data_IF_033670207986
#
_entry.id   IF_033670207986
#
_cell.length_a   1.000
_cell.length_b   1.000
_cell.length_c   1.000
_cell.angle_alpha   90.00
_cell.angle_beta   90.00
_cell.angle_gamma   90.00
#
_symmetry.space_group_name_H-M   'P 1'
#
loop_
_entity.id
_entity.type
_entity.pdbx_description
1 polymer ?
#
# COMPACT_ATOMS: atom_id res chain seq x y z
N UNK A 1 11.35 26.72 -9.27
CA UNK A 1 10.59 25.78 -9.49
C UNK A 1 9.06 26.35 -8.83
N UNK A 2 8.06 26.16 -9.84
CA UNK A 2 6.47 26.30 -9.40
C UNK A 2 6.38 25.67 -7.67
N UNK A 3 5.47 26.61 -6.84
CA UNK A 3 4.98 25.49 -6.13
C UNK A 3 4.01 24.51 -6.40
N UNK A 4 4.46 23.35 -5.34
CA UNK A 4 3.50 22.02 -5.93
C UNK A 4 1.97 22.25 -5.27
N UNK A 5 0.74 22.05 -5.81
CA UNK A 5 -0.16 22.05 -6.15
C UNK A 5 -0.96 20.52 -5.00
N UNK A 6 -1.02 20.38 -4.07
CA UNK A 6 -1.08 19.58 -3.35
C UNK A 6 -2.59 18.81 -3.63
N UNK A 7 -2.75 17.30 -2.98
CA UNK A 7 -4.49 17.02 -3.12
C UNK A 7 -5.07 17.55 -1.89
N UNK A 8 -6.69 17.85 -2.07
CA UNK A 8 -7.55 18.27 -1.40
C UNK A 8 -7.71 17.28 -0.40
N UNK A 9 -8.08 17.14 0.96
CA UNK A 9 -8.73 16.23 1.62
C UNK A 9 -9.57 15.46 1.02
N UNK A 10 -10.81 15.81 0.04
CA UNK A 10 -11.52 15.19 -0.88
C UNK A 10 -10.64 13.88 -1.57
N UNK A 11 -9.68 14.63 -2.81
CA UNK A 11 -8.69 13.75 -2.81
C UNK A 11 -7.91 12.41 -2.35
N UNK A 12 -7.41 12.64 -1.35
CA UNK A 12 -6.45 12.28 -0.05
C UNK A 12 -8.08 10.79 0.07
N UNK A 13 -9.32 11.21 0.51
CA UNK A 13 -10.14 9.98 1.19
C UNK A 13 -9.72 9.03 -0.59
N UNK A 14 -10.58 9.67 -1.57
CA UNK A 14 -10.42 9.08 -2.53
C UNK A 14 -9.22 8.21 -2.56
N UNK A 15 -8.06 8.59 -2.62
CA UNK A 15 -6.84 7.97 -2.81
C UNK A 15 -6.91 6.79 -1.39
N UNK A 16 -7.08 6.30 -0.52
CA UNK A 16 -7.02 6.20 0.42
C UNK A 16 -8.28 4.75 0.38
N UNK A 17 -9.13 5.43 0.19
CA UNK A 17 -10.39 4.26 -0.41
C UNK A 17 -10.54 3.21 -1.20
N UNK A 18 -9.89 4.13 -2.69
CA UNK A 18 -9.83 3.65 -3.92
C UNK A 18 -8.42 2.87 -4.07
N UNK A 19 -7.60 3.62 -3.60
CA UNK A 19 -6.03 3.27 -4.11
C UNK A 19 -5.47 4.21 -5.19
N UNK A 20 -6.33 4.60 -6.16
CA UNK A 20 -5.70 5.52 -7.25
C UNK A 20 -6.54 7.50 -6.76
N UNK A 21 -6.00 7.86 -8.09
CA UNK A 21 -6.62 9.22 -8.33
C UNK A 21 -6.26 9.44 -10.21
N UNK A 22 -6.96 10.07 -10.72
CA UNK A 22 -6.62 10.28 -12.18
C UNK A 22 -6.98 11.86 -12.38
N UNK A 23 -5.84 12.35 -12.26
CA UNK A 23 -5.42 13.86 -12.53
C UNK A 23 -4.69 14.29 -13.89
N UNK A 24 -5.17 15.99 -14.50
CA UNK A 24 -4.96 16.17 -15.20
C UNK A 24 -3.44 17.25 -15.47
N UNK A 25 -2.51 17.33 -16.32
CA UNK A 25 -1.50 18.24 -15.92
C UNK A 25 -1.76 19.31 -16.78
N UNK A 26 -1.35 20.24 -17.20
CA UNK A 26 -1.66 21.74 -18.08
C UNK A 26 -0.48 21.92 -19.24
N UNK A 27 0.00 20.50 -19.40
CA UNK A 27 1.19 21.32 -20.71
C UNK A 27 0.80 21.20 -21.89
N UNK A 28 1.49 22.26 -22.79
CA UNK A 28 0.77 22.69 -24.52
C UNK A 28 0.67 21.33 -25.01
N UNK A 29 0.19 20.89 -26.15
CA UNK A 29 -0.24 19.99 -27.09
C UNK A 29 1.42 19.86 -27.69
N UNK A 30 1.86 21.06 -28.16
CA UNK A 30 3.42 20.94 -28.51
C UNK A 30 4.47 20.12 -27.78
N UNK A 31 4.39 20.14 -26.38
CA UNK A 31 5.21 19.33 -25.31
C UNK A 31 4.96 17.71 -25.53
N UNK A 32 3.50 17.26 -25.75
CA UNK A 32 2.92 16.45 -25.42
C UNK A 32 3.42 15.26 -26.87
N UNK A 33 3.27 16.77 -28.29
CA UNK A 33 3.94 15.77 -29.29
C UNK A 33 5.46 15.64 -29.52
N UNK A 34 6.09 16.61 -29.27
CA UNK A 34 7.37 16.25 -28.85
C UNK A 34 7.78 15.09 -28.67
N UNK A 35 7.44 14.73 -26.98
CA UNK A 35 7.52 13.81 -25.96
C UNK A 35 7.24 12.42 -26.82
N UNK A 36 5.67 12.59 -28.12
CA UNK A 36 5.66 11.33 -28.21
C UNK A 36 6.61 10.77 -29.21
N UNK A 37 6.80 12.06 -30.23
CA UNK A 37 7.57 11.63 -31.45
C UNK A 37 9.17 11.13 -31.10
N UNK A 38 9.73 11.17 -29.77
CA UNK A 38 10.93 11.01 -29.48
C UNK A 38 10.91 9.78 -28.40
N UNK A 39 9.59 9.69 -27.96
CA UNK A 39 9.47 8.09 -27.36
C UNK A 39 8.93 7.00 -28.50
N UNK A 40 8.70 7.48 -29.35
CA UNK A 40 8.31 6.48 -30.57
C UNK A 40 9.41 6.36 -31.30
N UNK A 41 10.61 7.22 -31.60
CA UNK A 41 11.85 6.98 -32.29
C UNK A 41 12.86 6.24 -31.36
N UNK A 42 12.89 6.06 -30.00
CA UNK A 42 13.67 5.26 -29.04
C UNK A 42 13.04 3.97 -29.40
N UNK A 43 11.47 3.84 -28.75
CA UNK A 43 11.40 2.35 -28.64
C UNK A 43 11.20 1.86 -30.21
N UNK A 44 10.84 2.02 -31.37
CA UNK A 44 11.50 2.02 -32.71
C UNK A 44 12.95 1.89 -32.62
N UNK A 45 14.13 2.32 -32.33
CA UNK A 45 15.18 2.54 -32.95
C UNK A 45 15.72 1.11 -31.83
N UNK A 46 15.54 0.80 -30.49
CA UNK A 46 16.17 0.96 -29.39
C UNK A 46 15.68 -0.66 -28.38
N UNK A 47 14.10 -0.41 -28.75
CA UNK A 47 13.19 -1.00 -27.78
C UNK A 47 13.07 -0.02 -26.60
N UNK A 48 12.81 -1.07 -25.23
CA UNK A 48 12.40 -0.14 -24.36
C UNK A 48 13.45 0.43 -23.62
N UNK A 49 14.24 1.38 -23.03
CA UNK A 49 15.42 1.78 -22.73
C UNK A 49 15.40 1.99 -21.20
N UNK A 50 13.96 1.22 -20.73
CA UNK A 50 14.37 1.15 -19.10
C UNK A 50 14.38 2.53 -18.52
N UNK A 51 15.35 2.48 -17.59
CA UNK A 51 16.06 3.65 -16.94
C UNK A 51 16.57 4.94 -18.30
N UNK A 52 16.87 4.50 -18.93
CA UNK A 52 17.70 5.17 -19.64
C UNK A 52 16.10 6.19 -20.60
N UNK A 53 15.07 6.29 -20.47
CA UNK A 53 14.21 6.93 -20.83
C UNK A 53 13.88 8.62 -20.61
N UNK A 54 14.72 8.58 -19.08
CA UNK A 54 14.53 10.12 -18.71
C UNK A 54 15.77 10.66 -19.78
N UNK A 55 17.01 10.01 -19.52
CA UNK A 55 18.42 10.81 -20.80
C UNK A 55 17.77 10.33 -22.36
N UNK A 56 16.72 9.82 -22.61
CA UNK A 56 16.87 10.01 -24.30
C UNK A 56 15.57 10.83 -24.31
N UNK A 57 14.49 11.05 -22.99
CA UNK A 57 13.45 11.89 -23.45
C UNK A 57 13.12 12.95 -22.53
N UNK A 58 14.06 13.87 -22.54
CA UNK A 58 14.21 14.65 -21.63
C UNK A 58 12.68 15.67 -20.77
N UNK A 59 11.92 15.39 -21.67
CA UNK A 59 10.76 16.28 -21.56
C UNK A 59 9.84 15.31 -20.30
N UNK A 60 10.09 13.69 -20.29
CA UNK A 60 9.66 13.01 -19.29
C UNK A 60 10.26 13.66 -18.19
N UNK A 61 11.46 14.01 -17.84
CA UNK A 61 12.05 14.67 -16.50
C UNK A 61 11.15 15.83 -16.22
N UNK A 62 10.97 16.33 -17.14
CA UNK A 62 9.69 17.60 -16.90
C UNK A 62 8.55 17.37 -16.25
N UNK A 63 7.89 16.55 -17.20
CA UNK A 63 6.22 16.08 -16.80
C UNK A 63 6.26 16.01 -15.01
N UNK A 64 7.65 15.05 -14.07
CA UNK A 64 7.62 15.45 -12.95
C UNK A 64 8.25 15.98 -12.24
N UNK A 65 8.70 17.29 -12.62
CA UNK A 65 8.65 18.90 -12.49
C UNK A 65 7.30 19.70 -12.47
N UNK A 66 6.45 19.11 -13.03
CA UNK A 66 4.97 19.69 -13.23
C UNK A 66 3.87 19.82 -11.65
N UNK A 67 3.75 20.92 -11.07
CA UNK A 67 3.23 21.48 -9.53
C UNK A 67 1.92 20.15 -9.58
N UNK A 68 1.23 19.76 -10.18
CA UNK A 68 0.07 18.78 -9.95
C UNK A 68 1.02 17.86 -9.28
N UNK A 69 1.81 16.86 -10.39
CA UNK A 69 2.32 15.78 -9.86
C UNK A 69 3.21 15.46 -8.85
N UNK A 70 4.04 16.90 -8.80
CA UNK A 70 5.14 17.14 -7.50
C UNK A 70 4.48 16.91 -6.23
N UNK A 71 3.04 17.56 -6.25
CA UNK A 71 2.06 17.93 -5.53
C UNK A 71 1.11 16.81 -4.94
N UNK A 72 1.16 15.98 -5.76
CA UNK A 72 0.00 14.55 -5.80
C UNK A 72 0.79 13.94 -5.07
N UNK A 73 2.23 13.82 -5.62
CA UNK A 73 3.41 12.40 -5.11
C UNK A 73 4.01 13.42 -3.34
N UNK A 74 3.97 14.74 -3.05
CA UNK A 74 4.16 14.83 -1.79
C UNK A 74 2.91 14.34 -0.82
N UNK A 75 1.51 14.85 -0.83
CA UNK A 75 0.62 14.49 -0.62
C UNK A 75 0.61 13.21 -0.10
N UNK A 76 1.34 12.17 -1.15
CA UNK A 76 1.07 11.38 -0.37
C UNK A 76 2.08 10.31 -0.04
N UNK A 77 3.44 10.58 -0.77
CA UNK A 77 4.87 10.07 -0.13
C UNK A 77 5.38 10.85 0.69
N UNK A 78 4.76 12.42 1.49
CA UNK A 78 5.96 13.07 1.78
C UNK A 78 6.94 13.49 0.80
N UNK A 79 7.30 15.09 1.51
CA UNK A 79 8.31 16.04 0.66
C UNK A 79 9.62 15.33 0.20
N UNK A 80 10.25 14.40 0.69
CA UNK A 80 11.39 13.67 0.60
C UNK A 80 11.23 12.21 -0.10
N UNK A 81 9.94 11.97 -1.05
CA UNK A 81 10.01 11.09 -1.71
C UNK A 81 11.13 11.40 -2.84
N UNK A 82 11.33 9.53 -3.07
CA UNK A 82 12.33 9.19 -4.19
C UNK A 82 11.77 9.01 -5.62
N UNK A 83 12.20 9.22 -6.47
CA UNK A 83 11.56 8.29 -8.11
C UNK A 83 12.39 7.25 -7.92
N UNK A 84 12.13 5.90 -7.77
CA UNK A 84 12.86 4.58 -8.31
C UNK A 84 13.61 4.72 -9.62
N UNK A 85 14.85 3.78 -9.28
CA UNK A 85 15.36 3.35 -10.68
C UNK A 85 14.14 2.15 -11.21
N UNK A 86 13.21 2.16 -11.26
CA UNK A 86 12.27 0.93 -11.84
C UNK A 86 11.14 1.91 -13.19
N UNK A 87 11.31 2.10 -14.27
CA UNK A 87 11.22 2.90 -14.97
C UNK A 87 10.78 2.39 -16.66
N UNK A 88 9.90 2.33 -16.66
CA UNK A 88 9.25 1.76 -17.83
C UNK A 88 8.59 1.84 -19.19
N UNK A 89 8.81 2.29 -19.93
CA UNK A 89 7.65 2.20 -21.00
C UNK A 89 6.79 0.86 -21.71
N UNK A 90 5.63 1.20 -21.52
CA UNK A 90 4.73 0.23 -22.06
C UNK A 90 4.74 0.68 -23.30
N UNK A 91 5.06 0.44 -24.46
CA UNK A 91 4.59 0.44 -25.98
C UNK A 91 3.66 -0.81 -26.41
N UNK A 92 2.53 -0.32 -26.55
CA UNK A 92 1.39 -1.42 -27.04
C UNK A 92 1.35 -1.43 -28.35
N UNK A 93 1.89 -2.41 -28.95
CA UNK A 93 1.16 -2.23 -30.41
C UNK A 93 -0.21 -2.59 -30.72
N UNK A 94 -0.86 -2.27 -31.99
CA UNK A 94 -2.23 -3.07 -32.54
C UNK A 94 -2.14 -4.21 -32.63
N UNK A 95 -3.38 -4.80 -31.69
CA UNK A 95 -3.56 -6.24 -31.93
C UNK A 95 -2.95 -7.08 -30.55
N UNK A 96 -2.07 -6.14 -29.66
CA UNK A 96 -1.76 -6.64 -28.39
C UNK A 96 -3.27 -7.10 -27.34
N UNK A 97 -2.88 -8.34 -26.96
CA UNK A 97 -4.16 -8.81 -25.98
C UNK A 97 -3.72 -8.76 -24.58
N UNK A 98 -4.75 -8.43 -24.04
CA UNK A 98 -5.32 -8.18 -22.49
C UNK A 98 -3.90 -9.31 -21.69
N UNK A 99 -3.71 -8.21 -21.16
CA UNK A 99 -2.95 -8.54 -19.80
C UNK A 99 -3.92 -9.37 -18.44
N UNK A 100 -3.34 -10.37 -17.99
CA UNK A 100 -4.01 -10.89 -16.46
C UNK A 100 -3.63 -9.74 -15.43
N UNK A 101 -4.90 -9.28 -14.87
CA UNK A 101 -4.56 -9.34 -13.53
C UNK A 101 -3.62 -8.84 -12.68
N UNK A 102 -2.23 -8.29 -11.97
CA UNK A 102 -1.77 -8.43 -11.52
C UNK A 102 -1.37 -7.22 -10.43
N UNK A 103 -0.52 -7.62 -9.49
CA UNK A 103 0.17 -6.52 -8.80
C UNK A 103 1.51 -6.22 -9.41
N UNK A 104 2.00 -4.95 -8.96
CA UNK A 104 3.80 -5.08 -8.98
C UNK A 104 4.28 -5.51 -8.42
N UNK A 105 5.78 -6.13 -8.49
CA UNK A 105 6.70 -6.84 -7.93
C UNK A 105 7.72 -5.97 -8.43
N UNK A 106 9.09 -5.86 -7.68
CA UNK A 106 10.21 -5.52 -7.98
C UNK A 106 10.82 -7.09 -8.21
N UNK A 107 10.92 -7.38 -9.36
CA UNK A 107 11.79 -8.61 -9.99
C UNK A 107 11.46 -9.87 -9.56
N UNK A 108 9.73 -10.17 -9.31
CA UNK A 108 9.11 -11.31 -8.94
C UNK A 108 9.15 -11.37 -7.39
N UNK A 109 10.11 -10.90 -6.87
CA UNK A 109 10.30 -10.80 -5.42
C UNK A 109 8.81 -10.52 -4.41
N UNK A 110 9.10 -11.27 -3.70
CA UNK A 110 7.74 -11.63 -2.55
C UNK A 110 8.29 -10.97 -1.01
N UNK A 111 7.17 -10.03 -0.56
CA UNK A 111 7.31 -8.69 0.31
C UNK A 111 5.90 -9.14 1.10
N UNK A 112 5.62 -8.86 1.92
CA UNK A 112 4.42 -8.14 2.72
C UNK A 112 3.76 -7.09 2.41
N UNK A 113 2.67 -6.98 1.83
CA UNK A 113 2.20 -5.80 1.39
C UNK A 113 2.08 -4.98 2.34
N UNK A 114 2.61 -3.76 2.39
CA UNK A 114 2.35 -2.83 3.10
C UNK A 114 1.08 -1.59 3.05
N UNK A 115 0.06 -1.90 3.67
CA UNK A 115 -1.02 -1.12 3.70
C UNK A 115 -0.95 0.54 3.96
N UNK A 116 -0.36 0.59 4.57
CA UNK A 116 0.36 2.32 4.46
C UNK A 116 1.21 2.37 2.80
N UNK A 117 0.89 3.64 1.99
CA UNK A 117 1.54 4.52 1.31
C UNK A 117 3.21 4.60 1.14
N UNK A 118 3.78 3.24 1.56
CA UNK A 118 5.54 3.75 1.42
C UNK A 118 5.68 3.64 -0.21
N UNK A 119 4.62 3.38 -0.97
CA UNK A 119 4.65 3.37 -2.41
C UNK A 119 4.07 3.65 -3.22
N UNK A 120 4.09 4.22 -4.09
CA UNK A 120 3.15 4.85 -4.97
C UNK A 120 3.75 4.64 -6.23
N UNK A 121 2.51 4.57 -7.57
CA UNK A 121 3.26 4.61 -8.95
C UNK A 121 2.42 5.94 -9.46
N UNK A 122 3.27 6.57 -10.89
CA UNK A 122 2.19 6.95 -11.68
C UNK A 122 2.31 6.42 -13.10
N UNK A 123 0.89 6.09 -13.55
CA UNK A 123 0.69 5.93 -15.00
C UNK A 123 0.23 7.39 -15.88
N UNK A 124 1.39 7.62 -17.02
CA UNK A 124 1.11 8.67 -17.50
C UNK A 124 1.25 8.46 -19.12
N UNK A 125 0.12 9.57 -19.72
CA UNK A 125 0.23 8.89 -21.21
C UNK A 125 0.98 10.60 -22.04
N UNK A 126 1.61 10.11 -22.23
CA UNK A 126 2.09 11.40 -23.46
C UNK A 126 1.01 11.67 -24.70
N UNK A 127 0.00 11.02 -24.78
CA UNK A 127 -1.16 11.24 -25.85
C UNK A 127 -2.31 10.76 -25.45
N UNK A 128 -3.42 11.13 -26.12
CA UNK A 128 -4.89 10.61 -26.29
C UNK A 128 -5.11 9.30 -26.44
N UNK A 129 -5.72 8.86 -25.14
CA UNK A 129 -6.04 7.33 -25.19
C UNK A 129 -7.46 7.06 -25.17
N UNK A 130 -7.85 6.49 -26.26
CA UNK A 130 -9.31 5.99 -26.08
C UNK A 130 -9.55 4.38 -25.99
N UNK A 131 -10.99 4.02 -25.62
CA UNK A 131 -10.86 2.49 -25.33
C UNK A 131 -10.45 1.28 -26.18
N UNK A 132 -10.40 2.16 -27.83
CA UNK A 132 -9.47 1.08 -28.22
C UNK A 132 -8.13 0.87 -28.73
N UNK A 133 -7.72 1.89 -28.41
CA UNK A 133 -6.04 1.96 -27.99
C UNK A 133 -5.60 0.95 -26.73
N UNK A 134 -6.29 0.54 -26.10
CA UNK A 134 -6.09 -0.67 -25.17
C UNK A 134 -5.42 0.14 -23.96
N UNK A 135 -5.95 0.98 -22.77
CA UNK A 135 -5.86 1.84 -21.76
C UNK A 135 -5.79 0.92 -20.74
N UNK A 136 -5.00 1.55 -19.64
CA UNK A 136 -4.57 0.48 -18.40
C UNK A 136 -5.81 0.35 -17.91
N UNK A 137 -6.05 -0.67 -17.09
CA UNK A 137 -7.61 -0.95 -16.47
C UNK A 137 -6.91 -1.16 -15.17
N UNK A 138 -7.65 -0.57 -13.93
CA UNK A 138 -7.05 -0.29 -12.41
C UNK A 138 -9.05 -0.64 -11.62
N UNK A 139 -8.39 -1.71 -10.58
CA UNK A 139 -9.47 -2.28 -9.70
C UNK A 139 -9.60 -1.17 -8.20
N UNK A 140 -10.00 -0.65 -8.61
CA UNK A 140 -10.19 -0.14 -6.99
C UNK A 140 -10.14 -0.72 -5.95
N UNK A 141 -9.74 -0.17 -4.53
CA UNK A 141 -9.85 -0.95 -3.36
C UNK A 141 -9.22 -2.05 -2.58
N UNK A 142 -8.19 -2.52 -3.85
CA UNK A 142 -7.75 -3.87 -3.74
C UNK A 142 -5.97 -3.30 -3.25
N UNK A 143 -5.80 -2.24 -3.15
CA UNK A 143 -4.92 -2.09 -2.24
C UNK A 143 -4.19 -3.11 -0.93
N UNK A 144 -5.25 -3.11 -0.32
CA UNK A 144 -5.17 -4.01 1.24
C UNK A 144 -5.27 -5.54 1.17
N UNK A 145 -5.70 -6.14 -0.27
CA UNK A 145 -5.43 -7.46 -0.39
C UNK A 145 -4.00 -8.39 -1.06
N UNK A 146 -3.70 -9.47 -0.53
CA UNK A 146 -3.18 -10.37 -1.39
C UNK A 146 -3.34 -11.17 -2.79
N UNK A 147 -4.98 -11.58 -2.27
CA UNK A 147 -5.44 -11.97 -3.28
C UNK A 147 -6.16 -11.04 -4.21
N UNK A 148 -6.64 -12.13 -5.05
CA UNK A 148 -7.76 -11.07 -6.26
C UNK A 148 -9.14 -11.41 -5.29
N UNK A 149 -9.65 -9.95 -5.36
CA UNK A 149 -10.89 -10.61 -4.37
C UNK A 149 -12.09 -11.31 -5.25
N UNK A 150 -12.00 -11.45 -6.89
CA UNK A 150 -13.05 -12.25 -7.13
C UNK A 150 -13.56 -11.64 -8.44
N UNK A 151 -14.06 -11.95 -9.18
CA UNK A 151 -15.12 -11.52 -10.60
C UNK A 151 -16.18 -10.21 -9.94
N UNK A 152 -16.36 -11.06 -9.11
CA UNK A 152 -18.18 -10.03 -8.39
C UNK A 152 -17.80 -8.14 -7.92
N UNK A 153 -16.17 -8.37 -7.64
CA UNK A 153 -15.83 -7.00 -7.20
C UNK A 153 -15.39 -6.00 -8.14
N UNK A 154 -14.84 -6.84 -9.36
CA UNK A 154 -14.22 -6.46 -10.37
C UNK A 154 -15.05 -5.15 -10.85
N UNK A 155 -14.05 -3.54 -10.74
CA UNK A 155 -14.25 -3.07 -11.29
C UNK A 155 -13.65 -2.63 -12.45
N UNK A 156 -13.73 -2.19 -13.70
CA UNK A 156 -12.69 -1.82 -14.86
C UNK A 156 -12.57 -0.68 -14.81
N UNK A 157 -11.87 0.16 -14.28
CA UNK A 157 -12.16 1.64 -14.42
C UNK A 157 -10.71 1.70 -15.41
N UNK A 158 -11.26 2.53 -16.71
CA UNK A 158 -10.05 2.38 -17.53
C UNK A 158 -9.74 3.97 -17.78
N UNK A 159 -8.24 3.68 -17.25
CA UNK A 159 -7.35 5.56 -18.35
C UNK A 159 -7.65 5.56 -18.88
N UNK A 160 -8.66 6.45 -19.40
CA UNK A 160 -8.86 7.19 -20.56
C UNK A 160 -8.95 8.82 -20.64
N UNK A 161 -8.29 9.06 -21.67
CA UNK A 161 -8.66 11.06 -21.10
C UNK A 161 -7.41 11.72 -22.45
N UNK A 162 -7.24 12.68 -22.46
CA UNK A 162 -6.16 13.30 -23.45
C UNK A 162 -4.77 13.48 -22.46
N UNK A 163 -3.87 14.24 -23.68
CA UNK A 163 -2.39 13.88 -23.44
C UNK A 163 -2.29 14.94 -22.05
N UNK A 164 -1.35 14.30 -21.33
CA UNK A 164 -1.09 14.85 -19.98
C UNK A 164 -2.32 14.66 -18.75
N UNK A 165 -3.23 13.69 -18.95
CA UNK A 165 -3.88 12.78 -18.02
C UNK A 165 -3.01 11.56 -17.62
N UNK A 166 -2.77 11.35 -16.06
CA UNK A 166 -2.15 10.29 -15.69
C UNK A 166 -3.03 9.58 -14.30
N UNK A 167 -2.29 9.04 -13.75
CA UNK A 167 -3.06 8.52 -12.76
C UNK A 167 -1.96 8.38 -11.55
N UNK A 168 -2.16 8.76 -10.27
CA UNK A 168 -1.43 8.36 -8.87
C UNK A 168 -2.40 6.86 -8.56
N UNK A 169 -1.31 6.20 -8.26
CA UNK A 169 -1.86 4.46 -8.12
C UNK A 169 -0.86 4.44 -6.67
N UNK A 170 -1.75 3.36 -5.70
CA UNK A 170 -1.49 3.13 -4.86
C UNK A 170 -0.17 1.79 -5.12
N UNK A 171 1.01 1.18 -4.55
CA UNK A 171 2.16 0.13 -5.68
C UNK A 171 1.27 -1.04 -5.37
N UNK A 172 0.57 -1.38 -4.29
CA UNK A 172 -0.39 -2.75 -4.30
C UNK A 172 -1.46 -2.54 -4.80
N UNK A 173 -1.89 -2.07 -5.99
CA UNK A 173 -3.54 -1.97 -6.24
C UNK A 173 -3.32 -2.64 -7.46
N UNK A 174 -4.12 -3.90 -7.78
CA UNK A 174 -4.55 -4.38 -9.00
C UNK A 174 -5.27 -3.60 -10.04
N UNK A 175 -4.12 -3.61 -11.27
CA UNK A 175 -4.39 -3.37 -12.45
C UNK A 175 -3.81 -4.31 -13.78
N UNK A 176 -4.21 -3.79 -14.99
CA UNK A 176 -3.98 -4.59 -16.26
C UNK A 176 -3.87 -4.01 -17.55
N UNK A 177 -3.09 -4.17 -18.54
CA UNK A 177 -3.03 -3.93 -19.99
C UNK A 177 -4.10 -4.39 -20.64
N UNK A 178 -5.07 -3.49 -20.65
CA UNK A 178 -6.49 -3.84 -21.90
C UNK A 178 -5.71 -4.24 -23.40
N UNK A 179 -6.40 -4.87 -24.15
CA UNK A 179 -6.21 -5.03 -25.76
C UNK A 179 -6.57 -3.74 -26.53
N UNK A 180 -5.03 -3.59 -27.24
CA UNK A 180 -4.77 -2.86 -28.17
C UNK A 180 -5.70 -3.37 -29.53
N UNK A 181 -7.02 -2.90 -30.00
CA UNK A 181 -7.65 -3.00 -30.77
C UNK A 181 -7.77 -1.77 -32.00
N UNK A 182 -6.93 -1.06 -31.91
CA UNK A 182 -6.95 0.29 -32.55
C UNK A 182 -5.94 0.02 -33.96
N UNK A 183 -5.71 0.59 -34.81
CA UNK A 183 -4.44 1.14 -35.22
C UNK A 183 -3.13 1.98 -34.84
N UNK A 184 -3.53 2.02 -33.89
CA UNK A 184 -2.71 2.85 -33.51
C UNK A 184 -1.17 2.37 -32.27
N UNK A 185 -0.47 2.54 -31.92
CA UNK A 185 0.66 1.97 -31.20
C UNK A 185 0.72 3.22 -29.58
N UNK A 186 0.46 2.59 -28.39
CA UNK A 186 -0.41 3.22 -27.12
C UNK A 186 1.00 3.35 -26.66
N UNK A 187 1.68 4.09 -26.06
CA UNK A 187 2.86 4.63 -24.89
C UNK A 187 2.20 4.90 -23.55
N UNK A 188 2.71 4.36 -22.93
CA UNK A 188 2.33 4.81 -21.49
C UNK A 188 3.54 4.38 -20.13
N UNK A 189 4.19 5.42 -20.01
CA UNK A 189 4.94 5.73 -18.87
C UNK A 189 4.57 5.12 -17.72
N UNK A 190 5.54 4.48 -17.11
CA UNK A 190 5.04 3.81 -15.58
C UNK A 190 6.24 4.13 -14.77
N UNK A 191 6.05 4.76 -13.71
CA UNK A 191 7.35 4.94 -12.60
C UNK A 191 6.76 4.90 -11.42
N UNK A 192 7.69 4.72 -10.45
CA UNK A 192 7.83 3.72 -8.96
C UNK A 192 8.21 5.46 -8.27
N UNK A 193 7.55 5.06 -7.08
CA UNK A 193 8.13 6.47 -5.92
C UNK A 193 7.71 5.71 -4.72
N UNK A 194 9.07 5.89 -3.96
CA UNK A 194 8.97 5.73 -2.63
C UNK A 194 9.35 7.00 -1.39
N UNK A 195 8.41 6.81 -0.58
CA UNK A 195 8.27 7.60 0.40
C UNK A 195 9.89 7.21 1.33
N UNK A 196 10.74 8.03 2.02
CA UNK A 196 11.62 8.07 2.93
C UNK A 196 11.29 8.06 4.21
N UNK A 197 10.47 8.37 4.59
CA UNK A 197 10.41 9.18 5.78
C UNK A 197 8.60 8.80 6.49
N UNK A 198 8.63 8.35 7.67
CA UNK A 198 7.28 8.31 8.11
C UNK A 198 6.41 9.49 8.49
N UNK A 199 5.18 10.02 8.09
CA UNK A 199 4.43 10.97 8.49
C UNK A 199 4.20 11.65 9.76
N UNK A 200 5.31 12.58 10.33
CA UNK A 200 5.22 13.46 11.01
C UNK A 200 3.88 14.59 11.19
N UNK A 201 3.36 14.79 10.00
CA UNK A 201 2.22 15.77 9.98
C UNK A 201 1.76 15.47 8.40
N UNK A 202 0.39 15.80 8.40
CA UNK A 202 -0.55 15.84 6.79
C UNK A 202 0.62 16.95 5.60
N UNK A 203 0.73 16.08 4.62
CA UNK A 203 1.69 16.52 3.70
C UNK A 203 0.55 17.10 2.30
N UNK A 204 -0.49 17.28 2.35
CA UNK A 204 -1.47 18.12 1.82
C UNK A 204 -2.18 18.90 1.87
N UNK A 205 -3.17 19.57 1.60
CA UNK A 205 -4.07 20.77 1.60
C UNK A 205 -5.11 20.18 2.64
N UNK A 206 -4.45 20.03 3.90
CA UNK A 206 -5.60 19.22 5.16
C UNK A 206 -5.96 20.56 5.74
N UNK A 207 -7.04 20.37 5.47
CA UNK A 207 -8.68 21.17 6.33
C UNK A 207 -8.68 21.17 7.61
N UNK A 208 -7.76 19.87 8.52
CA UNK A 208 -8.26 19.48 9.78
C UNK A 208 -9.42 18.54 10.13
N UNK A 209 -10.30 18.14 9.02
CA UNK A 209 -11.25 17.01 9.82
C UNK A 209 -10.57 15.76 9.68
N UNK A 210 -11.64 15.15 10.99
CA UNK A 210 -11.27 13.55 10.95
C UNK A 210 -11.69 13.08 9.56
N UNK A 211 -11.49 11.40 9.30
CA UNK A 211 -12.15 10.77 8.81
C UNK A 211 -13.27 10.88 8.46
N UNK A 212 -14.05 11.45 7.03
CA UNK A 212 -15.34 11.53 7.11
C UNK A 212 -15.76 10.10 5.92
N UNK A 213 -16.56 9.02 6.20
CA UNK A 213 -17.45 7.91 5.80
C UNK A 213 -17.67 8.37 4.45
N UNK A 214 -17.25 7.33 3.50
CA UNK A 214 -17.01 7.18 1.99
C UNK A 214 -18.98 7.39 1.89
N UNK A 215 -20.01 6.48 2.51
CA UNK A 215 -21.44 6.44 2.50
C UNK A 215 -21.70 6.45 0.95
N UNK A 216 -21.31 5.25 0.60
CA UNK A 216 -21.92 5.04 -0.81
C UNK A 216 -21.12 5.22 -1.87
N UNK A 217 -20.02 6.16 -1.78
CA UNK A 217 -18.84 6.75 -3.02
C UNK A 217 -18.15 6.11 -3.12
N UNK A 218 -17.45 4.71 -2.23
CA UNK A 218 -17.01 3.66 -2.05
C UNK A 218 -16.54 2.81 -3.07
N UNK A 219 -15.25 1.95 -3.04
CA UNK A 219 -15.12 0.98 -3.49
C UNK A 219 -16.08 -0.36 -3.55
N UNK A 220 -16.43 -1.11 -3.89
CA UNK A 220 -17.56 -2.53 -4.08
C UNK A 220 -17.24 -2.86 -2.09
N UNK A 221 -16.00 -2.99 -1.74
CA UNK A 221 -15.52 -3.62 -0.42
C UNK A 221 -15.70 -2.41 0.54
N UNK A 222 -16.48 -2.34 1.90
CA UNK A 222 -16.50 -1.35 2.67
C UNK A 222 -15.33 -1.68 3.25
N UNK A 223 -14.34 -0.53 3.67
CA UNK A 223 -13.63 -0.93 4.96
C UNK A 223 -12.97 0.57 5.43
N UNK A 224 -14.39 0.84 6.29
CA UNK A 224 -14.35 2.03 7.22
C UNK A 224 -13.03 2.38 7.78
N UNK A 225 -13.05 0.98 8.98
CA UNK A 225 -12.39 0.78 9.67
C UNK A 225 -10.53 1.09 9.43
N UNK A 226 -10.11 0.51 8.37
CA UNK A 226 -9.22 0.53 7.45
C UNK A 226 -8.57 1.86 6.96
N UNK A 227 -9.57 2.53 6.35
CA UNK A 227 -9.39 3.98 5.52
C UNK A 227 -9.25 5.01 6.85
N UNK A 228 -10.21 4.71 8.05
CA UNK A 228 -9.98 5.66 9.24
C UNK A 228 -8.73 5.43 9.22
N UNK A 229 -8.14 4.51 9.96
CA UNK A 229 -6.36 4.12 9.52
C UNK A 229 -5.26 4.86 9.13
N UNK A 230 -5.79 4.90 7.81
CA UNK A 230 -4.80 5.40 6.55
C UNK A 230 -4.87 6.66 7.14
N UNK A 231 -5.96 7.43 6.94
CA UNK A 231 -5.90 8.80 7.32
C UNK A 231 -5.42 9.19 8.07
N UNK A 232 -5.86 8.66 9.51
CA UNK A 232 -4.91 8.89 10.55
C UNK A 232 -3.45 8.55 10.45
N UNK A 233 -2.50 7.58 9.99
CA UNK A 233 -1.49 7.30 10.02
C UNK A 233 -1.06 8.55 9.01
N UNK A 234 -1.37 9.01 8.04
CA UNK A 234 -0.83 9.91 7.16
C UNK A 234 -0.79 11.04 7.64
N UNK A 235 -1.63 11.85 8.37
CA UNK A 235 -2.19 12.74 9.41
C UNK A 235 -1.07 12.83 10.57
N UNK A 236 0.01 11.67 10.77
CA UNK A 236 0.38 11.26 12.19
C UNK A 236 -0.25 11.71 13.33
N UNK A 237 -1.31 10.78 13.78
CA UNK A 237 -2.14 10.54 14.64
C UNK A 237 -2.32 9.34 14.95
N UNK A 238 -1.83 9.29 16.34
CA UNK A 238 -1.42 7.66 16.85
C UNK A 238 -2.40 7.13 17.79
N UNK A 239 -2.64 5.84 17.83
CA UNK A 239 -3.75 5.59 18.82
C UNK A 239 -4.97 5.25 18.06
N UNK A 240 -6.13 4.25 18.76
CA UNK A 240 -7.43 3.64 18.13
C UNK A 240 -7.77 4.90 17.57
N UNK A 241 -9.03 5.15 17.04
CA UNK A 241 -9.87 6.24 16.64
C UNK A 241 -11.29 6.34 17.15
N UNK A 242 -11.30 7.36 17.71
CA UNK A 242 -12.46 7.87 18.91
C UNK A 242 -13.67 6.60 18.02
N UNK A 243 -13.97 5.53 19.10
CA UNK A 243 -15.33 4.66 19.09
C UNK A 243 -16.47 5.67 18.57
N UNK A 244 -17.27 5.32 17.51
CA UNK A 244 -18.53 5.82 17.21
C UNK A 244 -19.12 5.16 18.16
N UNK A 245 -20.46 6.26 19.19
CA UNK A 245 -21.30 5.91 20.18
C UNK A 245 -21.90 4.86 19.21
N UNK A 246 -22.72 3.81 19.03
CA UNK A 246 -23.72 3.45 17.59
C UNK A 246 -24.50 2.74 18.87
N UNK A 247 -26.08 3.06 18.58
CA UNK A 247 -26.87 2.08 19.41
C UNK A 247 -27.48 1.00 18.77
N UNK A 248 -26.21 0.34 17.81
CA UNK A 248 -26.53 -1.12 17.49
C UNK A 248 -26.60 -2.41 18.29
N UNK A 249 -27.12 -3.06 17.85
CA UNK A 249 -27.26 -4.93 18.59
C UNK A 249 -26.24 -4.99 18.45
N UNK A 250 -24.98 -5.52 19.36
CA UNK A 250 -23.57 -5.79 19.18
C UNK A 250 -24.18 -6.99 19.01
N UNK A 251 -24.88 -7.86 19.62
CA UNK A 251 -25.38 -9.17 19.31
C UNK A 251 -25.73 -9.70 17.78
N UNK A 252 -26.20 -8.78 17.18
CA UNK A 252 -26.96 -8.72 16.00
C UNK A 252 -25.70 -8.30 15.16
N UNK A 253 -24.74 -7.87 15.18
CA UNK A 253 -23.01 -7.98 14.43
C UNK A 253 -21.99 -8.90 14.45
N UNK A 254 -22.57 -9.76 15.76
CA UNK A 254 -21.32 -10.50 15.94
C UNK A 254 -22.21 -11.78 15.40
N UNK A 255 -23.54 -11.76 15.44
CA UNK A 255 -24.13 -12.61 14.63
C UNK A 255 -23.90 -12.92 13.15
N UNK A 256 -24.06 -11.43 12.53
CA UNK A 256 -23.10 -11.39 11.12
C UNK A 256 -22.45 -11.73 10.98
N UNK A 257 -21.29 -12.07 11.18
CA UNK A 257 -19.94 -12.41 11.48
C UNK A 257 -20.15 -13.90 11.04
N UNK A 258 -20.96 -14.39 11.65
CA UNK A 258 -21.05 -16.22 11.33
C UNK A 258 -21.93 -16.17 9.81
N UNK A 259 -22.28 -14.99 9.42
CA UNK A 259 -23.89 -15.70 8.09
C UNK A 259 -22.86 -15.93 6.69
N UNK A 260 -23.55 -16.60 5.94
CA UNK A 260 -22.96 -17.63 4.69
C UNK A 260 -22.85 -16.68 3.63
N UNK A 261 -23.60 -15.37 3.99
CA UNK A 261 -23.21 -14.16 2.94
C UNK A 261 -22.17 -13.28 3.27
N UNK A 262 -21.06 -13.83 2.58
CA UNK A 262 -19.21 -12.96 2.62
C UNK A 262 -19.83 -11.51 2.95
N UNK A 263 -20.39 -10.97 2.35
CA UNK A 263 -20.71 -9.78 2.05
C UNK A 263 -21.75 -8.92 3.54
N UNK A 264 -21.86 -10.12 4.19
CA UNK A 264 -22.92 -9.70 5.62
C UNK A 264 -21.50 -9.93 6.77
N UNK A 265 -21.09 -10.90 6.65
CA UNK A 265 -19.52 -10.69 7.47
C UNK A 265 -18.49 -9.90 7.42
N UNK A 266 -18.60 -9.21 6.01
CA UNK A 266 -17.56 -8.39 5.97
C UNK A 266 -18.16 -7.06 6.20
N UNK A 267 -19.37 -6.10 6.37
CA UNK A 267 -20.17 -5.02 6.90
C UNK A 267 -20.12 -5.42 8.49
N UNK A 268 -20.62 -6.87 9.11
CA UNK A 268 -20.47 -6.65 10.71
C UNK A 268 -19.01 -6.72 11.40
N UNK A 269 -17.90 -7.13 10.50
CA UNK A 269 -16.33 -6.84 11.02
C UNK A 269 -16.21 -5.54 10.71
N UNK A 270 -16.35 -4.99 10.00
CA UNK A 270 -16.24 -3.30 9.54
C UNK A 270 -17.25 -2.24 10.59
N UNK A 271 -17.86 -2.53 10.86
CA UNK A 271 -19.03 -1.86 11.71
C UNK A 271 -18.54 -2.48 13.18
N UNK A 272 -18.48 -3.35 13.44
CA UNK A 272 -18.22 -3.33 14.63
C UNK A 272 -16.29 -3.09 15.38
N UNK A 273 -15.49 -2.97 13.85
CA UNK A 273 -14.16 -2.18 14.09
C UNK A 273 -14.69 -0.77 14.77
N UNK A 274 -15.57 -0.04 13.76
CA UNK A 274 -16.36 1.17 14.60
C UNK A 274 -16.35 1.72 15.70
N UNK A 275 -16.92 0.67 16.00
CA UNK A 275 -17.08 0.68 18.03
C UNK A 275 -16.17 0.56 18.99
N UNK A 276 -14.99 0.11 18.03
CA UNK A 276 -13.64 -0.03 19.08
C UNK A 276 -14.02 -0.84 20.22
N UNK A 277 -13.36 -0.25 21.56
CA UNK A 277 -13.08 -0.95 22.52
C UNK A 277 -14.57 -1.63 23.10
N UNK A 278 -15.65 -0.46 22.83
CA UNK A 278 -17.18 -0.95 23.13
C UNK A 278 -17.93 -2.55 22.84
N UNK A 279 -17.39 -2.77 22.09
CA UNK A 279 -17.39 -4.10 21.41
C UNK A 279 -16.47 -5.40 22.00
N UNK A 280 -16.31 -5.24 22.65
CA UNK A 280 -15.11 -5.91 23.63
C UNK A 280 -15.29 -7.41 23.40
N UNK A 281 -16.76 -7.95 23.61
CA UNK A 281 -17.22 -9.05 23.50
C UNK A 281 -17.29 -9.74 21.95
N UNK A 282 -17.27 -8.90 21.13
CA UNK A 282 -17.25 -9.20 19.92
C UNK A 282 -15.72 -9.74 19.56
N UNK A 283 -14.45 -9.75 20.23
CA UNK A 283 -13.29 -10.44 20.26
C UNK A 283 -12.90 -11.80 19.71
N UNK A 284 -13.55 -12.44 20.16
CA UNK A 284 -13.43 -13.93 20.39
C UNK A 284 -14.15 -14.65 18.75
N UNK A 285 -15.50 -13.94 18.37
CA UNK A 285 -16.06 -13.98 17.10
C UNK A 285 -15.22 -13.17 15.37
N UNK A 286 -14.29 -12.17 16.06
CA UNK A 286 -13.30 -11.23 15.17
C UNK A 286 -12.13 -12.01 15.13
N UNK A 287 -11.60 -13.26 16.33
CA UNK A 287 -10.45 -13.77 15.79
C UNK A 287 -10.66 -14.68 15.08
N UNK A 288 -11.78 -15.81 14.94
CA UNK A 288 -12.12 -16.34 14.05
C UNK A 288 -12.59 -16.02 12.42
N UNK A 289 -12.58 -14.92 12.54
CA UNK A 289 -12.18 -14.17 10.90
C UNK A 289 -11.29 -14.02 10.45
N UNK A 290 -9.63 -14.42 11.45
CA UNK A 290 -8.35 -13.75 10.43
C UNK A 290 -8.28 -14.54 9.50
N UNK A 291 -8.88 -15.90 9.77
CA UNK A 291 -8.81 -16.70 7.97
C UNK A 291 -9.80 -17.19 7.15
N UNK A 292 -10.80 -15.75 7.27
CA UNK A 292 -12.30 -16.09 6.58
C UNK A 292 -11.45 -16.25 5.30
N UNK A 293 -12.31 -16.99 4.00
CA UNK A 293 -12.19 -17.75 2.98
C UNK A 293 -12.30 -16.07 2.19
N UNK A 294 -13.07 -14.97 2.14
CA UNK A 294 -13.30 -14.17 1.75
C UNK A 294 -12.27 -13.04 2.42
N UNK A 295 -11.22 -12.70 1.98
CA UNK A 295 -9.93 -11.98 2.38
C UNK A 295 -10.59 -10.45 3.12
N UNK A 296 -11.16 -9.60 2.23
CA UNK A 296 -11.76 -8.65 3.00
C UNK A 296 -12.28 -8.33 4.23
N UNK A 297 -13.39 -9.77 4.77
CA UNK A 297 -13.85 -9.83 5.70
C UNK A 297 -12.46 -10.08 6.92
N UNK A 298 -11.34 -10.61 6.48
CA UNK A 298 -10.22 -11.20 7.38
C UNK A 298 -9.19 -9.87 7.68
N UNK A 299 -9.70 -9.07 6.13
CA UNK A 299 -8.52 -7.83 6.71
C UNK A 299 -9.62 -6.56 7.82
N UNK A 300 -11.14 -6.66 7.25
CA UNK A 300 -11.53 -6.05 8.23
C UNK A 300 -11.94 -6.48 9.61
N UNK A 301 -11.24 -7.54 10.10
CA UNK A 301 -11.52 -7.99 11.45
C UNK A 301 -9.83 -8.04 11.84
N UNK A 302 -9.05 -8.63 11.46
CA UNK A 302 -7.71 -7.33 12.01
C UNK A 302 -7.51 -6.01 12.20
N UNK A 303 -8.18 -5.32 11.43
CA UNK A 303 -8.50 -3.67 12.04
C UNK A 303 -9.44 -3.41 13.15
N UNK A 304 -10.53 -4.71 13.45
CA UNK A 304 -11.63 -4.39 14.14
C UNK A 304 -10.76 -5.05 16.13
N UNK A 305 -10.08 -6.57 15.34
CA UNK A 305 -9.40 -6.28 17.08
C UNK A 305 -8.25 -5.46 17.52
N UNK A 306 -7.42 -4.73 16.54
CA UNK A 306 -6.66 -3.72 16.69
C UNK A 306 -7.37 -2.52 17.42
N UNK A 307 -8.72 -2.16 17.17
CA UNK A 307 -9.37 -1.29 17.63
C UNK A 307 -9.62 -1.42 19.27
N UNK A 308 -9.64 -2.72 19.32
CA UNK A 308 -10.16 -2.95 21.24
C UNK A 308 -9.31 -2.97 21.78
N UNK A 309 -8.12 -2.78 21.61
CA UNK A 309 -7.31 -2.30 22.80
C UNK A 309 -6.88 -3.24 23.02
N UNK A 310 -6.33 -3.75 24.63
CA UNK A 310 -5.54 -5.05 25.11
C UNK A 310 -6.19 -6.10 25.24
N UNK A 311 -7.33 -6.46 24.42
CA UNK A 311 -7.85 -8.14 24.61
C UNK A 311 -7.68 -8.17 22.72
N UNK A 312 -7.71 -7.13 21.97
CA UNK A 312 -7.89 -7.54 20.44
C UNK A 312 -6.18 -7.63 20.16
N UNK A 313 -5.35 -7.28 20.96
CA UNK A 313 -3.87 -7.53 20.86
C UNK A 313 -3.45 -8.67 21.32
N UNK A 314 -4.12 -9.19 22.11
CA UNK A 314 -3.96 -10.43 22.59
C UNK A 314 -4.15 -11.53 21.48
N UNK A 315 -5.31 -11.48 20.93
CA UNK A 315 -6.18 -12.58 20.00
C UNK A 315 -5.26 -11.76 19.08
N UNK A 316 -5.16 -10.87 18.18
CA UNK A 316 -4.25 -11.14 16.77
C UNK A 316 -2.47 -12.07 17.38
N UNK A 317 -2.04 -11.25 18.82
CA UNK A 317 -0.60 -12.11 19.07
C UNK A 317 -0.93 -13.66 19.40
N UNK A 318 -1.78 -14.11 19.43
CA UNK A 318 -2.52 -15.84 19.38
C UNK A 318 -2.12 -16.48 18.17
N UNK A 319 -3.19 -15.54 17.13
CA UNK A 319 -3.44 -16.10 15.64
C UNK A 319 -1.65 -15.69 15.08
N UNK A 320 -1.12 -14.90 15.40
CA UNK A 320 0.07 -14.96 14.57
C UNK A 320 1.29 -15.64 14.97
N UNK A 321 1.18 -16.19 16.39
CA UNK A 321 1.91 -17.13 16.69
C UNK A 321 1.39 -19.02 16.61
N UNK A 322 -0.17 -19.01 16.63
CA UNK A 322 -0.70 -20.27 16.05
C UNK A 322 -1.50 -20.75 14.77
N UNK A 323 -1.49 -19.08 13.98
CA UNK A 323 -2.81 -19.14 13.03
C UNK A 323 -2.00 -19.52 11.76
N UNK A 324 -2.95 -20.03 10.47
CA UNK A 324 -2.54 -20.30 9.48
C UNK A 324 -1.42 -19.06 8.30
N UNK A 325 -1.33 -19.75 7.35
CA UNK A 325 -0.42 -18.48 6.83
C UNK A 325 -1.17 -17.01 6.75
N UNK A 326 -2.51 -17.11 6.60
CA UNK A 326 -3.41 -16.07 6.14
C UNK A 326 -3.75 -15.72 7.16
N UNK A 327 -4.19 -16.19 8.04
CA UNK A 327 -4.32 -15.69 9.60
C UNK A 327 -3.42 -15.05 10.30
N UNK A 328 -2.06 -15.43 10.43
CA UNK A 328 -0.62 -14.88 10.93
C UNK A 328 -0.70 -13.04 10.26
N UNK A 329 -0.76 -13.52 8.52
CA UNK A 329 -0.53 -12.34 8.18
C UNK A 329 -1.50 -11.33 8.38
N UNK A 330 -3.00 -11.56 8.64
CA UNK A 330 -3.54 -10.45 9.16
C UNK A 330 -3.70 -9.86 10.55
N UNK A 331 -3.36 -10.87 11.01
CA UNK A 331 -2.99 -10.73 12.77
C UNK A 331 -1.77 -9.72 12.71
N UNK A 332 -1.01 -9.66 11.75
CA UNK A 332 0.46 -8.82 11.64
C UNK A 332 -0.35 -7.49 10.93
N UNK A 333 -1.21 -7.43 10.15
CA UNK A 333 -1.54 -5.83 10.04
C UNK A 333 -1.97 -5.58 10.67
N UNK A 334 -3.21 -6.32 11.17
CA UNK A 334 -3.98 -5.78 12.97
C UNK A 334 -3.08 -5.05 14.16
N UNK A 335 -2.07 -6.12 14.70
CA UNK A 335 -0.85 -5.57 15.66
C UNK A 335 -0.07 -4.08 14.93
N UNK A 336 0.04 -4.37 13.58
CA UNK A 336 0.67 -2.84 12.93
C UNK A 336 -0.29 -2.27 13.24
N UNK A 337 -1.74 -1.89 12.82
CA UNK A 337 -2.61 -1.54 13.17
C UNK A 337 -3.12 -0.94 14.19
N UNK A 338 -2.48 -1.86 15.30
CA UNK A 338 -2.76 -1.34 17.16
C UNK A 338 -1.84 -0.53 17.44
N UNK A 339 -0.82 -0.31 16.82
CA UNK A 339 0.36 0.83 17.07
C UNK A 339 0.90 0.02 18.22
N UNK A 340 1.86 1.36 19.08
CA UNK A 340 3.22 0.80 20.03
C UNK A 340 2.32 -0.16 20.81
N UNK A 341 1.00 -0.16 21.56
CA UNK A 341 0.15 -1.09 22.28
C UNK A 341 0.78 -2.68 22.15
N UNK A 342 1.29 -2.97 20.98
CA UNK A 342 1.48 -4.15 20.20
C UNK A 342 3.01 -4.59 20.54
N UNK A 343 4.33 -3.72 20.69
CA UNK A 343 5.09 -3.74 20.55
C UNK A 343 6.00 -4.18 21.64
N UNK A 344 5.54 -4.26 22.95
CA UNK A 344 6.16 -5.26 24.08
C UNK A 344 5.86 -7.02 23.19
N UNK A 345 4.52 -7.02 22.91
CA UNK A 345 4.65 -8.85 22.41
C UNK A 345 4.93 -9.13 21.05
N UNK A 346 5.38 -8.31 19.90
CA UNK A 346 5.80 -8.19 18.51
C UNK A 346 7.15 -8.77 19.31
N UNK A 347 8.19 -7.53 19.94
CA UNK A 347 9.54 -7.83 20.29
C UNK A 347 9.51 -9.36 20.95
N UNK A 348 9.06 -9.49 21.54
CA UNK A 348 8.85 -11.07 22.07
C UNK A 348 8.75 -12.69 21.03
N UNK A 349 8.05 -12.35 19.74
CA UNK A 349 7.58 -13.39 18.99
C UNK A 349 9.06 -12.85 17.85
N UNK A 350 9.74 -12.23 17.97
CA UNK A 350 10.94 -12.26 17.02
C UNK A 350 12.26 -13.37 17.49
N UNK A 351 11.50 -13.51 18.96
CA UNK A 351 12.05 -14.85 19.22
C UNK A 351 11.72 -16.65 18.80
N UNK A 352 10.84 -16.22 18.22
CA UNK A 352 9.11 -17.22 18.68
C UNK A 352 10.17 -18.74 17.50
N UNK A 353 9.53 -19.83 17.55
CA UNK A 353 9.15 -20.76 16.77
C UNK A 353 9.40 -21.04 15.94
N UNK A 354 7.91 -20.53 15.88
CA UNK A 354 7.73 -20.38 14.20
C UNK A 354 7.71 -19.28 13.19
N UNK A 355 8.52 -19.90 12.22
CA UNK A 355 9.02 -19.08 11.13
C UNK A 355 7.75 -17.56 10.63
N UNK A 356 6.40 -17.67 10.38
CA UNK A 356 5.41 -17.19 10.58
C UNK A 356 5.43 -16.05 11.52
N UNK A 357 5.86 -16.16 12.46
CA UNK A 357 5.53 -15.24 14.00
C UNK A 357 7.15 -14.34 14.09
N UNK A 358 8.14 -15.22 14.00
CA UNK A 358 9.51 -13.85 13.56
C UNK A 358 8.81 -13.12 12.27
N UNK A 359 8.50 -13.27 10.89
CA UNK A 359 8.48 -12.86 10.06
C UNK A 359 7.95 -11.79 10.06
N UNK A 360 6.24 -12.50 10.51
CA UNK A 360 5.05 -11.02 10.88
C UNK A 360 5.29 -10.42 12.00
N UNK A 361 5.61 -10.84 12.66
CA UNK A 361 6.23 -9.09 13.92
C UNK A 361 7.52 -8.57 13.46
N UNK A 362 8.05 -8.82 13.00
CA UNK A 362 9.52 -7.85 12.20
C UNK A 362 8.71 -7.05 11.70
N UNK A 363 7.86 -7.31 10.02
CA UNK A 363 6.92 -6.34 9.43
C UNK A 363 6.31 -5.50 10.27
N UNK A 364 5.47 -6.02 11.39
CA UNK A 364 4.44 -5.33 12.47
C UNK A 364 5.37 -3.91 13.11
N UNK A 365 6.01 -4.70 13.67
CA UNK A 365 7.11 -3.32 13.72
C UNK A 365 7.90 -2.48 13.19
N UNK A 366 8.21 -3.13 12.12
CA UNK A 366 8.73 -1.84 10.75
C UNK A 366 7.70 -1.13 10.52
N UNK A 367 6.32 -1.80 10.57
CA UNK A 367 5.09 -0.31 10.24
C UNK A 367 4.45 0.09 11.14
N UNK A 368 5.20 -0.72 12.47
CA UNK A 368 4.43 0.70 13.73
C UNK A 368 5.53 1.76 14.00
N UNK A 369 6.71 1.46 13.32
CA UNK A 369 7.81 2.51 13.72
C UNK A 369 7.71 2.84 15.38
N UNK A 370 9.07 2.96 15.65
CA UNK A 370 9.49 3.48 17.60
C UNK A 370 10.25 4.25 17.49
N UNK A 371 10.49 5.30 16.81
CA UNK A 371 10.84 6.35 17.34
C UNK A 371 10.85 7.13 18.55
N UNK A 372 11.45 7.26 19.10
CA UNK A 372 11.62 7.40 20.73
C UNK A 372 10.76 6.71 21.71
N UNK A 373 10.25 4.99 21.65
CA UNK A 373 9.85 4.41 22.30
C UNK A 373 10.86 3.52 22.95
N UNK A 374 10.37 2.97 23.99
CA UNK A 374 11.27 2.62 25.48
C UNK A 374 12.37 1.47 24.65
N UNK A 375 10.84 0.28 24.06
CA UNK A 375 10.94 -0.72 23.99
C UNK A 375 12.03 -0.65 22.88
N UNK A 376 12.44 0.49 21.66
CA UNK A 376 13.05 0.76 20.44
C UNK A 376 14.58 0.08 20.37
N UNK A 377 15.61 -0.36 21.35
CA UNK A 377 16.81 -0.89 21.40
C UNK A 377 16.24 -2.46 21.21
N UNK A 378 15.56 -2.69 22.44
CA UNK A 378 14.96 -4.26 22.24
C UNK A 378 14.34 -4.74 21.00
N UNK A 379 13.71 -3.92 20.40
CA UNK A 379 12.96 -3.95 18.82
C UNK A 379 14.39 -4.17 18.02
N UNK A 380 15.29 -3.18 18.22
CA UNK A 380 16.23 -3.23 17.12
C UNK A 380 17.84 -4.24 17.42
N UNK A 381 17.47 -4.60 18.37
CA UNK A 381 18.39 -5.78 18.83
C UNK A 381 17.95 -7.33 18.02
N UNK A 382 16.81 -7.69 18.42
CA UNK A 382 15.69 -8.42 18.18
C UNK A 382 15.64 -9.12 16.93
N UNK A 383 15.75 -7.87 16.02
CA UNK A 383 15.68 -7.72 14.56
C UNK A 383 16.97 -7.95 13.89
N UNK A 384 17.79 -7.20 14.37
CA UNK A 384 19.35 -7.42 14.30
C UNK A 384 20.04 -8.86 14.33
N UNK A 385 19.68 -10.02 15.01
CA UNK A 385 19.62 -11.83 15.40
C UNK A 385 18.78 -11.76 14.28
N UNK A 386 17.51 -11.50 13.78
CA UNK A 386 16.55 -11.73 12.87
C UNK A 386 17.27 -11.32 11.25
N UNK A 387 18.25 -10.68 11.29
CA UNK A 387 18.77 -10.48 9.83
C UNK A 387 19.59 -11.26 9.57
N UNK A 388 19.81 -12.48 10.41
CA UNK A 388 21.18 -13.46 10.64
C UNK A 388 20.05 -14.75 10.51
N UNK A 389 18.74 -15.03 10.69
CA UNK A 389 17.73 -15.93 10.48
C UNK A 389 18.25 -16.97 9.23
N UNK A 390 17.79 -18.30 10.12
CA UNK A 390 17.74 -19.60 8.82
C UNK A 390 16.95 -19.36 7.44
N UNK A 391 15.69 -18.60 7.47
CA UNK A 391 14.98 -18.16 6.36
C UNK A 391 14.76 -17.01 5.90
N UNK A 392 15.08 -17.03 4.47
CA UNK A 392 15.37 -16.25 3.64
C UNK A 392 14.40 -14.49 4.09
N UNK A 393 12.64 -15.58 3.78
CA UNK A 393 11.76 -14.69 4.11
C UNK A 393 11.91 -13.40 5.36
N UNK A 394 12.19 -14.21 6.25
CA UNK A 394 12.40 -13.76 8.00
C UNK A 394 13.58 -12.84 7.66
N UNK A 395 14.61 -12.75 7.09
CA UNK A 395 15.59 -11.99 6.80
C UNK A 395 15.63 -10.64 6.20
N UNK A 396 14.80 -11.19 5.19
CA UNK A 396 14.39 -9.84 4.75
C UNK A 396 13.32 -9.22 5.00
N UNK A 397 12.44 -9.57 5.68
CA UNK A 397 11.09 -8.71 6.43
C UNK A 397 11.59 -8.11 7.89
N UNK A 398 12.87 -8.79 8.46
CA UNK A 398 14.21 -8.02 9.55
C UNK A 398 14.80 -6.56 8.73
N UNK A 399 15.03 -7.04 7.48
CA UNK A 399 16.38 -5.76 7.08
C UNK A 399 14.93 -4.64 6.43
N UNK A 400 13.74 -5.03 5.84
CA UNK A 400 12.60 -3.70 5.78
C UNK A 400 12.63 -3.31 7.14
N UNK A 401 11.94 -4.12 7.78
CA UNK A 401 11.86 -3.49 8.94
C UNK A 401 12.57 -2.79 9.92
N UNK A 402 14.14 -3.43 9.71
CA UNK A 402 14.74 -2.33 10.25
C UNK A 402 15.04 -0.91 9.54
N UNK A 403 15.19 -0.73 7.99
CA UNK A 403 14.98 0.44 7.21
C UNK A 403 13.87 1.39 7.54
N UNK A 404 12.25 1.24 8.40
CA UNK A 404 11.30 1.27 8.43
C UNK A 404 11.23 1.74 10.00
N UNK A 405 11.89 1.35 10.80
CA UNK A 405 11.83 1.16 12.42
C UNK A 405 11.32 2.75 12.65
N UNK A 406 12.03 3.51 12.32
CA UNK A 406 12.39 4.99 12.35
C UNK A 406 13.23 4.87 13.86
N UNK A 407 13.65 4.34 13.84
CA UNK A 407 15.09 4.24 15.17
C UNK A 407 16.17 4.59 14.61
N UNK A 408 17.61 5.07 15.13
CA UNK A 408 18.84 5.57 14.75
C UNK A 408 19.41 4.93 15.99
N UNK A 409 20.77 4.67 14.94
CA UNK A 409 21.45 3.98 15.85
C UNK A 409 22.61 3.21 15.22
N UNK A 410 23.46 2.60 15.92
CA UNK A 410 24.92 1.58 15.28
C UNK A 410 24.07 0.42 14.87
N UNK A 411 23.58 -0.35 16.13
CA UNK A 411 23.18 -1.57 15.95
C UNK A 411 21.88 -1.24 14.66
N UNK A 412 21.29 -0.60 14.09
CA UNK A 412 20.83 -0.75 12.55
C UNK A 412 21.39 -0.65 11.26
N UNK A 413 22.47 0.33 11.16
CA UNK A 413 23.46 0.26 10.21
C UNK A 413 23.82 -0.77 10.31
N UNK A 414 25.11 -1.57 11.40
CA UNK A 414 25.26 -2.66 11.19
C UNK A 414 24.75 -3.89 10.78
N UNK A 415 23.27 -3.83 11.08
CA UNK A 415 22.25 -4.98 10.98
C UNK A 415 22.34 -4.89 9.27
N UNK A 416 22.07 -3.59 8.69
CA UNK A 416 21.69 -3.52 7.47
C UNK A 416 22.79 -4.02 6.53
N UNK A 417 24.14 -3.43 7.06
CA UNK A 417 25.21 -3.72 6.16
C UNK A 417 25.76 -5.42 6.33
N UNK A 418 25.39 -6.30 7.34
CA UNK A 418 25.29 -7.32 7.09
C UNK A 418 24.36 -7.90 5.90
N UNK A 419 23.64 -7.54 5.74
CA UNK A 419 22.11 -8.34 4.57
C UNK A 419 22.92 -8.07 3.03
N UNK A 420 23.34 -6.52 2.85
CA UNK A 420 24.39 -6.52 1.84
C UNK A 420 25.26 -7.34 1.25
N UNK A 421 25.49 -8.39 2.30
CA UNK A 421 26.66 -9.43 1.62
C UNK A 421 25.57 -10.83 1.68
N UNK A 422 24.53 -11.01 2.10
CA UNK A 422 23.56 -12.35 2.16
C UNK A 422 23.68 -12.94 0.69
N UNK A 423 23.39 -14.32 0.86
CA UNK A 423 23.39 -14.51 -0.33
C UNK A 423 22.28 -14.86 -0.92
N UNK A 424 20.79 -14.38 -0.39
CA UNK A 424 19.60 -14.21 -0.75
C UNK A 424 19.90 -12.57 -1.39
N UNK A 425 19.15 -12.85 -2.73
CA UNK A 425 19.16 -11.47 -3.54
C UNK A 425 18.35 -10.65 -3.60
N UNK A 426 17.23 -10.87 -3.09
CA UNK A 426 16.03 -10.01 -2.33
C UNK A 426 16.30 -9.62 -0.99
N UNK A 427 17.28 -10.16 -0.06
CA UNK A 427 17.74 -9.98 1.12
C UNK A 427 18.68 -8.45 1.20
N UNK A 428 19.73 -8.64 -0.24
CA UNK A 428 20.50 -7.86 -0.48
C UNK A 428 19.78 -6.52 -1.08
N UNK A 429 18.73 -6.44 -1.79
CA UNK A 429 18.01 -5.57 -2.56
C UNK A 429 17.59 -5.02 -1.15
N UNK A 430 16.62 -5.52 -0.41
CA UNK A 430 15.75 -4.61 0.88
C UNK A 430 16.77 -4.21 1.30
N UNK A 431 18.18 -4.82 1.78
CA UNK A 431 18.78 -3.83 3.27
C UNK A 431 19.66 -2.89 1.91
N UNK A 432 19.33 -2.96 0.87
CA UNK A 432 20.68 -1.60 0.25
C UNK A 432 19.13 -0.05 0.09
N UNK A 433 17.82 -0.64 0.39
CA UNK A 433 16.43 0.02 -0.12
C UNK A 433 16.37 0.86 1.53
N UNK A 434 16.97 -0.17 2.32
CA UNK A 434 16.39 0.15 3.90
C UNK A 434 17.50 0.99 4.47
#
# INVERSE_FOLDING_TARGET
MSQPILLTDEQMRRFISHGYLILDTDFPAEFHETMSQKIRKVMQAEGNPGNNILPRVPEVQEVFKHPVIRGALTSVLGPDYIMHPHRHCHFTEPGRRVQSWHKDSYWGYAKVRNHHPWWAMIFYYDHAVDEAMGPSAIMPGTQFYNNRPGDETEQDVHMLGGPGRFALIHYDLWHRGTANNSNTTRSMLKFQFVRMSRPTAPTWDHAGAAWTPMNGDGPPNRHETVWQHQWNWLAARHGAGPGAHVNGQLGGLIDGLSADQKQTRLAAADEIGLLGSDAADAVAALAARLGDDYEPVAVNAAYALANMGNPGVAALTSALQNGDKDSARNAGYGLAAADVAAAPSLVELLGHDSELARGYAAFALGEIGLGGAAIADDAVAGLAQLANDESEWVRRNAAEALGTLDASGGGVVDALSQTLADADDQVRFTGALS
#
